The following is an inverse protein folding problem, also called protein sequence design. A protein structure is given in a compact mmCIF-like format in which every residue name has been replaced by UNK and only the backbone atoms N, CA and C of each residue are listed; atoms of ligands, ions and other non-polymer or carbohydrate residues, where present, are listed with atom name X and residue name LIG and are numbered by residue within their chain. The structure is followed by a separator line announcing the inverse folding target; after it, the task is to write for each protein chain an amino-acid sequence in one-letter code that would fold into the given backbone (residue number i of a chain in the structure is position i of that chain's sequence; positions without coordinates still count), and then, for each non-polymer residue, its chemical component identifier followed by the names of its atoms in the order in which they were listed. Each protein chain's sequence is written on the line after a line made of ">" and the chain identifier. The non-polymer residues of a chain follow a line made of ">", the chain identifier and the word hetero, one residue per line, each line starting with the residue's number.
data_IF_308092890530
#
_entry.id   IF_308092890530
#
_cell.length_a   1.000
_cell.length_b   1.000
_cell.length_c   1.000
_cell.angle_alpha   90.00
_cell.angle_beta   90.00
_cell.angle_gamma   90.00
#
_symmetry.space_group_name_H-M   'P 1'
#
loop_
_entity.id
_entity.type
_entity.pdbx_description
1 polymer ?
#
# COMPACT_ATOMS: atom_id res chain seq x y z
N UNK A 1 -20.87 -11.07 -7.14
CA UNK A 1 -19.98 -10.92 -8.17
C UNK A 1 -18.92 -10.70 -6.89
N UNK A 2 -18.06 -11.62 -6.71
CA UNK A 2 -16.99 -11.24 -5.28
C UNK A 2 -16.39 -10.50 -5.80
N UNK A 3 -16.00 -9.33 -5.05
CA UNK A 3 -14.97 -8.66 -4.97
C UNK A 3 -13.79 -9.52 -4.51
N UNK A 4 -12.55 -9.82 -5.20
CA UNK A 4 -11.20 -10.82 -4.68
C UNK A 4 -10.58 -9.84 -3.39
N UNK A 5 -11.24 -10.33 -2.10
CA UNK A 5 -10.87 -10.06 -0.79
C UNK A 5 -9.85 -11.21 -0.44
N UNK A 6 -9.41 -11.85 -1.47
CA UNK A 6 -8.57 -13.29 -0.28
C UNK A 6 -7.32 -12.98 -0.18
N UNK A 7 -7.15 -13.88 0.84
CA UNK A 7 -5.88 -13.89 1.58
C UNK A 7 -4.93 -13.95 0.73
N UNK A 8 -3.87 -13.17 0.68
CA UNK A 8 -2.53 -13.23 -0.54
C UNK A 8 -1.93 -14.79 -1.00
N UNK A 9 -1.64 -15.25 -2.00
CA UNK A 9 -1.37 -16.73 -2.52
C UNK A 9 -0.03 -16.22 -2.02
N UNK A 10 0.57 -15.45 -1.82
CA UNK A 10 2.06 -15.10 -1.30
C UNK A 10 2.40 -13.22 -0.37
N UNK A 11 2.87 -13.67 0.57
CA UNK A 11 3.42 -12.59 1.22
C UNK A 11 4.68 -12.03 0.94
N UNK A 12 5.04 -11.44 0.17
CA UNK A 12 6.78 -10.86 0.04
C UNK A 12 6.97 -9.97 1.05
N UNK A 13 8.68 -10.11 1.57
CA UNK A 13 9.19 -9.36 1.94
C UNK A 13 9.47 -7.92 0.94
N UNK A 14 8.59 -7.10 0.68
CA UNK A 14 8.89 -5.88 -0.32
C UNK A 14 8.84 -5.12 0.56
N UNK A 15 9.66 -3.78 -0.07
CA UNK A 15 9.24 -2.46 0.42
C UNK A 15 9.08 -1.32 -0.55
N UNK A 16 7.89 -1.62 -0.63
CA UNK A 16 7.96 -0.21 -2.26
C UNK A 16 7.92 1.04 -1.31
N UNK A 17 7.94 1.54 -0.49
CA UNK A 17 7.73 3.28 -0.44
C UNK A 17 9.23 3.37 -0.09
N UNK A 18 10.49 2.12 0.12
CA UNK A 18 11.71 2.47 -0.49
C UNK A 18 12.03 3.18 -1.35
N UNK A 19 11.41 2.90 -2.36
CA UNK A 19 11.30 3.64 -4.01
C UNK A 19 11.31 4.90 -4.06
N UNK A 20 10.26 5.16 -2.90
CA UNK A 20 9.62 6.96 -2.83
C UNK A 20 10.25 7.36 -2.16
N UNK A 21 11.36 7.07 -1.30
CA UNK A 21 12.10 7.91 0.22
C UNK A 21 12.01 8.89 -0.25
N UNK A 22 12.45 9.23 -1.59
CA UNK A 22 13.33 11.22 -2.17
C UNK A 22 11.44 11.81 -1.44
N UNK A 23 10.36 11.30 -2.59
CA UNK A 23 9.46 11.89 -2.31
C UNK A 23 8.37 11.85 -1.33
N UNK A 24 8.43 11.04 -0.36
CA UNK A 24 8.27 10.74 0.93
C UNK A 24 8.89 11.62 1.71
N UNK A 25 10.37 12.33 1.85
CA UNK A 25 10.96 13.13 2.62
C UNK A 25 10.72 14.68 2.26
N UNK A 26 10.40 15.06 0.58
CA UNK A 26 10.10 16.24 0.28
C UNK A 26 8.59 16.50 1.20
N UNK A 27 8.00 15.89 1.31
CA UNK A 27 6.60 15.94 1.97
C UNK A 27 6.93 15.34 3.51
N UNK A 28 7.76 15.38 3.85
CA UNK A 28 7.73 15.11 5.56
C UNK A 28 6.96 13.91 5.88
N UNK A 29 7.23 12.91 5.57
CA UNK A 29 7.20 11.37 5.57
C UNK A 29 8.00 10.83 5.53
N UNK A 30 7.81 9.88 7.07
CA UNK A 30 8.88 8.43 7.45
C UNK A 30 8.23 7.57 7.88
N UNK A 31 9.05 6.30 7.28
CA UNK A 31 8.39 5.07 7.13
C UNK A 31 8.44 4.72 8.33
N UNK A 32 7.73 4.12 9.34
CA UNK A 32 7.67 2.98 10.42
C UNK A 32 8.18 1.63 9.94
N UNK A 33 6.95 1.39 9.56
CA UNK A 33 6.48 -0.24 8.84
C UNK A 33 5.94 -0.38 7.37
N UNK A 34 6.43 -1.23 6.72
CA UNK A 34 5.02 -1.88 5.53
C UNK A 34 5.23 -2.99 5.30
N UNK A 35 4.01 -3.33 4.71
CA UNK A 35 4.01 -4.89 4.48
C UNK A 35 3.29 -4.74 3.07
N UNK A 36 3.73 -5.31 1.91
CA UNK A 36 3.25 -5.25 0.41
C UNK A 36 2.76 -6.74 0.25
N UNK A 37 1.73 -6.56 -0.34
CA UNK A 37 0.66 -8.15 -0.65
C UNK A 37 0.84 -7.68 -2.13
N UNK A 38 1.07 -8.96 -2.92
CA UNK A 38 0.73 -9.21 -4.53
C UNK A 38 0.31 -10.43 -4.42
N UNK A 39 -1.18 -10.10 -4.85
CA UNK A 39 -1.84 -11.99 -5.56
C UNK A 39 -1.91 -10.89 -7.37
N UNK A 40 -0.91 -12.02 -7.71
CA UNK A 40 -0.38 -12.64 -8.73
C UNK A 40 -1.59 -13.24 -9.74
N UNK A 41 -2.47 -14.16 -9.09
CA UNK A 41 -3.66 -14.74 -9.93
C UNK A 41 -4.51 -13.50 -10.63
N UNK A 42 -4.54 -12.07 -9.80
CA UNK A 42 -5.92 -11.27 -10.22
C UNK A 42 -4.79 -9.74 -10.26
N UNK A 43 -3.53 -9.83 -10.47
CA UNK A 43 -2.83 -8.83 -10.85
C UNK A 43 -3.12 -7.86 -9.65
N UNK A 44 -3.68 -7.60 -8.07
CA UNK A 44 -3.45 -7.24 -7.68
C UNK A 44 -2.58 -6.47 -6.32
N UNK A 45 -2.47 -5.86 -5.97
CA UNK A 45 -1.50 -5.10 -4.66
C UNK A 45 -2.22 -4.50 -3.42
N UNK A 46 -1.87 -5.23 -2.84
CA UNK A 46 -2.25 -4.11 -1.67
C UNK A 46 -0.98 -4.25 -0.55
N UNK A 47 -1.02 -2.25 0.36
CA UNK A 47 0.21 -2.23 0.64
C UNK A 47 -0.39 -1.58 2.05
N UNK A 48 0.21 -2.11 3.48
CA UNK A 48 -0.26 -1.77 4.20
C UNK A 48 0.86 -0.85 5.09
N UNK A 49 1.08 0.40 5.48
CA UNK A 49 2.31 0.76 6.62
C UNK A 49 2.25 2.15 7.70
N UNK A 50 2.41 1.83 8.56
CA UNK A 50 2.68 2.75 9.35
C UNK A 50 3.87 4.35 9.02
N UNK A 51 3.02 5.22 9.01
CA UNK A 51 3.83 6.28 8.46
C UNK A 51 3.88 7.63 9.81
N UNK A 52 4.64 7.83 9.70
CA UNK A 52 5.04 9.43 10.56
C UNK A 52 5.44 10.31 10.01
N UNK A 53 4.71 11.49 10.48
CA UNK A 53 4.99 13.24 10.00
C UNK A 53 5.47 13.81 11.39
N UNK A 54 6.06 15.11 11.14
CA UNK A 54 6.45 16.14 12.44
C UNK A 54 5.22 15.92 13.62
N UNK A 55 4.12 16.01 13.26
CA UNK A 55 2.78 16.00 13.58
C UNK A 55 2.08 15.19 14.48
N UNK A 56 1.95 14.12 13.48
CA UNK A 56 1.11 12.86 13.52
C UNK A 56 2.01 11.76 13.01
N UNK A 57 1.36 10.13 13.85
CA UNK A 57 1.37 8.64 13.50
C UNK A 57 0.34 8.22 13.44
N UNK A 58 0.00 7.61 11.71
CA UNK A 58 -0.83 7.16 10.88
C UNK A 58 -0.86 6.00 10.22
N UNK A 59 -1.55 4.97 10.11
CA UNK A 59 -2.18 3.77 9.20
C UNK A 59 -2.03 3.84 8.33
N UNK A 60 -1.29 3.49 7.09
CA UNK A 60 -2.12 3.37 5.40
C UNK A 60 -2.46 2.15 4.92
N UNK A 61 -3.34 2.18 4.59
CA UNK A 61 -4.08 1.17 3.58
C UNK A 61 -4.40 1.94 2.06
N UNK A 62 -3.63 0.72 1.15
CA UNK A 62 -3.67 1.10 -0.31
C UNK A 62 -3.81 0.00 -1.10
N UNK A 63 -4.97 -0.14 -1.56
CA UNK A 63 -5.00 -1.23 -3.04
C UNK A 63 -5.10 -0.40 -3.97
N UNK A 64 -4.80 -1.69 -4.84
CA UNK A 64 -4.89 -0.90 -6.90
C UNK A 64 -5.48 -2.70 -6.59
N UNK A 65 -6.19 -2.66 -6.83
CA UNK A 65 -7.12 -3.77 -6.88
C UNK A 65 -7.13 -4.46 -8.87
N UNK A 66 -7.60 -5.18 -9.00
CA UNK A 66 -7.21 -6.32 -10.39
C UNK A 66 -7.54 -5.51 -11.72
N UNK A 67 -6.88 -5.93 -13.17
CA UNK A 67 -7.06 -5.33 -14.38
C UNK A 67 -8.75 -5.69 -14.67
N UNK A 68 -9.61 -5.13 -15.21
CA UNK A 68 -10.48 -5.78 -15.44
C UNK A 68 -10.82 -5.26 -16.91
N UNK A 69 -10.81 -6.22 -17.95
CA UNK A 69 -11.23 -6.03 -19.60
C UNK A 69 -10.07 -5.02 -20.27
N UNK A 70 -9.00 -5.17 -19.97
CA UNK A 70 -7.84 -3.70 -19.96
C UNK A 70 -7.79 -2.84 -19.74
N UNK A 71 -8.47 -2.17 -18.40
CA UNK A 71 -9.18 -1.16 -17.48
C UNK A 71 -8.39 -1.33 -16.24
N UNK A 72 -7.74 -0.80 -15.68
CA UNK A 72 -7.55 -0.60 -14.11
C UNK A 72 -8.46 0.63 -13.61
N UNK A 73 -9.18 -0.13 -12.21
CA UNK A 73 -9.87 0.98 -11.49
C UNK A 73 -8.88 2.20 -10.86
N UNK A 74 -9.50 3.43 -10.20
CA UNK A 74 -8.25 3.95 -9.37
C UNK A 74 -7.99 2.93 -8.14
N UNK A 75 -6.54 3.61 -7.14
CA UNK A 75 -6.68 2.83 -6.19
C UNK A 75 -7.05 2.79 -5.28
N UNK A 76 -7.61 2.37 -4.11
CA UNK A 76 -8.22 2.92 -2.78
C UNK A 76 -7.02 3.40 -2.12
N UNK A 77 -7.20 4.50 -1.77
CA UNK A 77 -5.90 5.00 -0.75
C UNK A 77 -6.98 5.35 0.97
N UNK A 78 -6.23 5.05 1.88
CA UNK A 78 -6.96 5.50 2.89
C UNK A 78 -6.72 5.46 3.95
N UNK A 79 -5.82 7.04 4.82
CA UNK A 79 -5.02 7.27 5.83
C UNK A 79 -6.38 6.60 6.86
N UNK A 80 -5.70 6.27 7.65
CA UNK A 80 -6.18 5.31 9.38
C UNK A 80 -5.70 5.86 10.42
N UNK A 81 -6.65 6.07 11.28
CA UNK A 81 -5.75 6.35 12.67
C UNK A 81 -5.60 4.88 13.27
N UNK A 82 -4.48 4.84 14.44
CA UNK A 82 -4.28 3.30 14.79
C UNK A 82 -4.43 3.98 16.00
N UNK A 83 -5.09 2.36 16.85
CA UNK A 83 -5.75 2.19 17.54
C UNK A 83 -4.21 1.96 18.75
N UNK A 84 -4.32 2.40 20.18
CA UNK A 84 -3.32 2.40 21.20
C UNK A 84 -2.63 1.18 20.97
N UNK A 85 -2.91 0.32 20.42
CA UNK A 85 -2.16 -1.27 20.74
C UNK A 85 -1.54 -1.68 19.40
N UNK A 86 -1.83 -1.05 18.12
CA UNK A 86 -1.14 -1.03 16.96
C UNK A 86 0.27 -0.20 16.87
N UNK A 87 1.18 -0.59 17.05
CA UNK A 87 2.80 -0.56 17.79
C UNK A 87 3.63 -0.68 16.42
N UNK A 88 2.87 -2.13 15.57
CA UNK A 88 3.56 -2.84 14.10
C UNK A 88 2.24 -2.86 13.25
N UNK A 89 3.20 -2.92 12.27
CA UNK A 89 2.42 -2.76 10.97
C UNK A 89 2.04 -4.19 10.46
N UNK A 90 2.49 -5.41 11.17
CA UNK A 90 1.47 -6.73 11.14
C UNK A 90 0.22 -6.39 11.76
N UNK A 91 0.34 -5.61 13.13
CA UNK A 91 -1.17 -5.75 14.13
C UNK A 91 -1.83 -4.72 13.38
N UNK A 92 -1.46 -4.13 12.42
CA UNK A 92 -2.43 -2.59 11.72
C UNK A 92 -3.42 -4.09 10.56
N UNK A 93 -2.27 -4.49 10.04
CA UNK A 93 -2.57 -5.65 8.76
C UNK A 93 -3.24 -6.54 9.63
N UNK A 94 -3.20 -7.00 10.61
CA UNK A 94 -4.20 -8.31 11.00
C UNK A 94 -5.37 -7.92 11.29
N UNK A 95 -5.54 -6.16 12.15
CA UNK A 95 -6.60 -5.99 12.22
C UNK A 95 -7.64 -5.66 10.97
N UNK A 96 -7.11 -5.25 9.73
CA UNK A 96 -7.79 -4.83 8.40
C UNK A 96 -7.96 -6.20 7.75
N UNK A 97 -7.53 -7.14 7.73
CA UNK A 97 -7.52 -8.54 7.62
C UNK A 97 -9.17 -9.33 8.08
N UNK A 98 -9.18 -9.18 9.63
CA UNK A 98 -10.10 -9.63 10.80
C UNK A 98 -11.27 -8.65 10.71
N UNK A 99 -11.05 -7.17 10.31
CA UNK A 99 -12.59 -5.91 9.89
C UNK A 99 -12.37 -5.63 8.17
N UNK A 100 -12.36 -7.08 7.43
CA UNK A 100 -12.34 -6.26 5.82
C UNK A 100 -13.57 -5.58 5.56
N UNK A 101 -14.61 -5.49 6.07
CA UNK A 101 -15.81 -5.20 5.97
C UNK A 101 -15.93 -3.84 6.00
N UNK A 102 -15.14 -3.11 7.48
CA UNK A 102 -15.33 -2.42 8.20
C UNK A 102 -14.67 -1.10 8.98
N UNK A 103 -13.12 -1.95 8.63
CA UNK A 103 -12.17 -1.38 9.12
C UNK A 103 -12.17 0.36 8.77
N UNK A 104 -12.25 0.67 7.53
CA UNK A 104 -11.99 1.71 7.16
C UNK A 104 -12.63 2.68 7.99
N UNK A 105 -14.05 2.30 8.78
CA UNK A 105 -14.92 3.29 9.69
C UNK A 105 -14.19 3.56 10.60
N UNK A 106 -13.93 2.10 11.05
CA UNK A 106 -13.54 1.63 12.15
C UNK A 106 -11.89 2.77 12.99
N UNK A 107 -11.26 2.62 11.77
CA UNK A 107 -10.33 3.74 11.51
C UNK A 107 -10.06 4.64 11.49
N UNK A 108 -11.18 5.19 10.95
CA UNK A 108 -11.35 6.75 10.33
C UNK A 108 -10.52 7.64 10.92
N UNK A 109 -10.01 8.48 10.61
CA UNK A 109 -9.24 9.28 11.35
C UNK A 109 -10.13 10.69 11.80
N UNK A 110 -9.93 11.16 13.01
CA UNK A 110 -10.53 12.17 13.52
C UNK A 110 -10.84 13.26 13.08
N UNK A 111 -9.87 13.87 12.33
CA UNK A 111 -10.05 14.89 11.75
C UNK A 111 -9.88 15.15 9.64
N UNK A 112 -10.84 15.29 9.61
CA UNK A 112 -11.03 15.14 7.75
C UNK A 112 -10.23 15.60 7.02
N UNK A 113 -10.04 17.03 7.35
CA UNK A 113 -9.09 17.19 6.43
C UNK A 113 -7.45 17.05 6.42
N UNK A 114 -7.18 16.64 7.85
CA UNK A 114 -5.85 15.99 7.94
C UNK A 114 -5.86 14.63 7.06
N UNK A 115 -6.80 14.04 6.92
CA UNK A 115 -7.13 13.09 5.92
C UNK A 115 -6.86 13.29 4.72
N UNK A 116 -7.71 14.14 4.08
CA UNK A 116 -7.94 14.58 2.86
C UNK A 116 -6.42 15.09 2.21
N UNK A 117 -6.08 15.73 3.36
CA UNK A 117 -4.16 16.33 2.83
C UNK A 117 -3.46 14.83 2.81
N UNK A 118 -3.33 14.06 3.87
CA UNK A 118 -2.90 12.52 3.59
C UNK A 118 -2.94 11.65 2.17
N UNK A 119 -4.09 12.10 2.11
CA UNK A 119 -4.69 10.75 0.64
C UNK A 119 -4.27 11.65 -0.10
N UNK A 120 -3.85 12.89 -0.78
CA UNK A 120 -3.75 13.65 -1.65
C UNK A 120 -2.55 13.49 -1.79
N UNK A 121 -1.22 13.72 -0.49
CA UNK A 121 -0.21 13.35 -0.64
C UNK A 121 0.68 11.71 -1.14
N UNK A 122 -0.13 11.14 -0.76
CA UNK A 122 0.03 9.27 -1.06
C UNK A 122 -0.50 8.89 -2.11
N UNK A 123 -1.54 9.52 -2.76
CA UNK A 123 -2.06 9.56 -3.97
C UNK A 123 -1.22 10.01 -4.74
N UNK A 124 -0.19 11.19 -4.57
CA UNK A 124 0.76 11.31 -6.22
C UNK A 124 2.25 10.41 -5.54
N UNK A 125 2.07 9.88 -4.50
CA UNK A 125 3.39 8.82 -4.49
C UNK A 125 3.29 7.94 -5.12
N UNK A 126 2.20 7.27 -4.68
CA UNK A 126 1.15 6.42 -5.90
C UNK A 126 1.46 6.30 -7.27
N UNK A 127 1.48 7.50 -7.46
CA UNK A 127 1.28 7.96 -8.97
C UNK A 127 3.19 7.25 -9.43
N UNK A 128 3.62 8.39 -8.15
CA UNK A 128 5.29 7.97 -8.89
C UNK A 128 5.66 6.72 -8.86
N UNK A 129 4.95 5.56 -8.06
CA UNK A 129 5.64 4.28 -8.07
C UNK A 129 5.18 3.57 -9.36
N UNK A 130 3.46 4.02 -9.45
CA UNK A 130 3.40 3.21 -10.25
C UNK A 130 4.02 3.57 -11.82
N UNK A 131 4.19 4.94 -11.99
CA UNK A 131 5.10 5.20 -12.84
C UNK A 131 6.42 4.11 -13.24
N UNK A 132 7.06 4.41 -11.75
CA UNK A 132 8.88 3.58 -11.40
C UNK A 132 8.85 2.65 -11.66
N UNK A 133 8.22 1.59 -10.82
CA UNK A 133 8.26 0.32 -10.35
C UNK A 133 6.57 -0.02 -10.96
N UNK A 134 5.77 0.03 -10.53
CA UNK A 134 4.65 -1.15 -10.27
C UNK A 134 4.03 -1.12 -12.08
N UNK A 135 3.79 -0.40 -12.79
CA UNK A 135 3.34 -0.36 -14.13
C UNK A 135 4.21 -1.74 -14.74
N UNK A 136 5.34 -1.65 -14.79
CA UNK A 136 6.41 -3.06 -15.38
C UNK A 136 5.99 -3.70 -14.73
N UNK A 137 5.51 -3.82 -13.72
CA UNK A 137 5.12 -5.13 -13.45
C UNK A 137 4.09 -6.06 -13.63
N UNK A 138 2.61 -5.44 -13.64
CA UNK A 138 1.78 -5.81 -14.60
C UNK A 138 1.81 -5.99 -16.19
N UNK A 139 3.02 -5.14 -16.47
CA UNK A 139 3.05 -6.04 -18.16
C UNK A 139 4.35 -6.95 -18.61
N UNK A 140 4.76 -7.48 -17.64
CA UNK A 140 5.48 -8.74 -17.69
C UNK A 140 4.46 -9.43 -16.79
N UNK A 141 4.54 -11.02 -17.78
CA UNK A 141 3.18 -11.70 -17.05
C UNK A 141 2.72 -12.06 -15.54
N UNK A 142 1.77 -11.81 -15.66
CA UNK A 142 1.34 -11.48 -14.01
C UNK A 142 1.13 -13.25 -13.13
N UNK A 143 1.99 -14.09 -13.43
CA UNK A 143 2.29 -15.50 -13.10
C UNK A 143 3.99 -15.04 -12.52
N UNK A 144 4.38 -13.93 -12.62
CA UNK A 144 5.82 -13.68 -11.86
C UNK A 144 6.03 -12.25 -11.45
N UNK A 145 5.15 -11.27 -11.72
CA UNK A 145 5.43 -9.86 -11.51
C UNK A 145 5.82 -10.35 -9.89
N UNK A 146 5.79 -11.10 -8.87
CA UNK A 146 6.28 -10.89 -7.86
C UNK A 146 7.75 -11.45 -7.68
N UNK A 147 8.30 -12.22 -8.97
CA UNK A 147 9.59 -12.61 -8.79
C UNK A 147 10.27 -11.58 -9.44
N UNK A 148 9.72 -10.94 -10.25
CA UNK A 148 10.33 -9.46 -11.02
C UNK A 148 10.29 -8.54 -9.77
N UNK A 149 9.63 -8.49 -9.29
CA UNK A 149 9.78 -7.39 -7.81
C UNK A 149 10.98 -8.17 -7.53
N UNK A 150 10.78 -9.01 -6.89
CA UNK A 150 12.09 -9.60 -6.25
C UNK A 150 13.62 -9.32 -6.54
N UNK A 151 13.73 -9.60 -7.88
CA UNK A 151 14.97 -9.53 -8.60
C UNK A 151 15.48 -8.34 -8.88
N UNK A 152 14.62 -7.79 -9.43
CA UNK A 152 14.69 -6.00 -9.66
C UNK A 152 15.13 -5.33 -8.05
N UNK A 153 14.30 -5.75 -7.23
CA UNK A 153 14.48 -4.90 -5.55
C UNK A 153 16.00 -5.43 -5.39
N UNK A 154 16.50 -6.19 -5.81
CA UNK A 154 17.67 -6.65 -5.31
C UNK A 154 19.11 -6.12 -5.73
N UNK A 155 18.75 -5.54 -7.18
CA UNK A 155 19.51 -5.25 -8.26
C UNK A 155 19.27 -3.59 -7.88
N UNK A 156 17.95 -2.39 -7.22
CA UNK A 156 18.55 -1.42 -6.91
C UNK A 156 18.64 -1.04 -5.91
N UNK A 157 19.57 -1.75 -5.16
CA UNK A 157 20.61 -1.46 -3.88
C UNK A 157 22.20 -1.36 -4.26
N UNK A 158 22.24 -1.07 -5.17
CA UNK A 158 23.78 -0.78 -5.45
C UNK A 158 23.98 0.48 -6.22
#
# INVERSE_FOLDING_TARGET
>A
MTDYWGIPEREYELSLLQFAGKQLSEMSYSVIGEKVEVCSGAGAMTLTAILKTDDSLFGLYLHDGPKHRKTRGPPIIRALRLLPEMKKVEELRYFIITHHDDFYTILSPENPASRERIEADIKKIYIYLYNSKIKDLYDTDLSSAADVLRVRLRKGGQ
#
